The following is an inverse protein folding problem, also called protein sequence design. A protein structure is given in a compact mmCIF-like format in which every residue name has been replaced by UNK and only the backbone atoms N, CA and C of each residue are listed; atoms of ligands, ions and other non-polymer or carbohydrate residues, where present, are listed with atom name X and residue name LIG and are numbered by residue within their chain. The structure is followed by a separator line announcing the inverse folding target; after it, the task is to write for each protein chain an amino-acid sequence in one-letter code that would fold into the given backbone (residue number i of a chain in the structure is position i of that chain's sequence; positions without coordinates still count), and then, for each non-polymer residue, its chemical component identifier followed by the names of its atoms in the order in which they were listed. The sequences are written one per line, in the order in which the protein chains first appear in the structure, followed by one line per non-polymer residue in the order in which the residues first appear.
data_IF_471777542490
#
_entry.id   IF_471777542490
#
_cell.length_a   1.000
_cell.length_b   1.000
_cell.length_c   1.000
_cell.angle_alpha   90.00
_cell.angle_beta   90.00
_cell.angle_gamma   90.00
#
_symmetry.space_group_name_H-M   'P 1'
#
loop_
_entity.id
_entity.type
_entity.pdbx_description
1 polymer ?
#
# COMPACT_ATOMS: atom_id res chain seq x y z
N UNK A 1 -18.75 8.84 17.77
CA UNK A 1 -17.15 9.27 17.40
C UNK A 1 -16.40 8.50 16.34
N UNK A 2 -16.18 8.83 14.94
CA UNK A 2 -15.42 8.27 13.77
C UNK A 2 -13.98 8.84 13.76
N UNK A 3 -13.10 8.11 14.26
CA UNK A 3 -12.07 8.57 14.86
C UNK A 3 -10.99 9.29 13.79
N UNK A 4 -11.43 9.37 12.61
CA UNK A 4 -10.39 9.62 11.65
C UNK A 4 -11.46 10.71 10.39
N UNK A 5 -12.60 10.63 10.30
CA UNK A 5 -13.57 10.72 9.26
C UNK A 5 -12.85 10.51 8.02
N UNK A 6 -12.94 9.23 8.02
CA UNK A 6 -12.76 8.28 6.60
C UNK A 6 -13.77 8.34 5.05
N UNK A 7 -13.70 9.10 4.57
CA UNK A 7 -14.30 9.31 3.23
C UNK A 7 -14.92 8.37 2.42
N UNK A 8 -13.51 7.50 2.26
CA UNK A 8 -13.50 6.22 0.82
C UNK A 8 -13.02 5.55 1.27
N UNK A 9 -13.16 4.01 1.15
CA UNK A 9 -12.24 2.70 1.31
C UNK A 9 -12.15 2.23 -0.15
N UNK A 10 -10.91 2.23 0.03
CA UNK A 10 -9.85 1.34 -1.58
C UNK A 10 -9.65 -0.03 -0.99
N UNK A 11 -10.62 -0.93 -1.81
CA UNK A 11 -9.98 -2.38 -1.46
C UNK A 11 -9.72 -3.43 -2.61
N UNK A 12 -9.22 -4.66 -2.50
CA UNK A 12 -9.02 -5.19 -3.84
C UNK A 12 -9.55 -6.19 -3.82
N UNK A 13 -11.12 -5.85 -3.13
CA UNK A 13 -12.53 -6.49 -3.29
C UNK A 13 -12.08 -8.17 -2.52
N UNK A 14 -11.59 -8.41 -1.81
CA UNK A 14 -11.42 -9.68 -0.79
C UNK A 14 -13.46 -9.09 0.02
N UNK A 15 -13.77 -10.35 0.22
CA UNK A 15 -15.13 -10.32 0.54
C UNK A 15 -15.46 -10.33 2.40
N UNK A 16 -14.10 -10.49 2.82
CA UNK A 16 -13.85 -9.81 4.39
C UNK A 16 -14.38 -8.26 4.57
N UNK A 17 -13.89 -7.70 3.10
CA UNK A 17 -14.45 -6.19 3.55
C UNK A 17 -15.44 -5.28 2.67
N UNK A 18 -16.00 -6.66 2.23
CA UNK A 18 -17.69 -6.21 1.62
C UNK A 18 -18.85 -6.64 2.90
N UNK A 19 -18.45 -7.08 3.46
CA UNK A 19 -19.14 -7.84 5.11
C UNK A 19 -19.13 -6.50 6.01
N UNK A 20 -18.32 -5.76 5.96
CA UNK A 20 -17.91 -4.50 6.91
C UNK A 20 -17.69 -3.21 6.65
N UNK A 21 -17.62 -3.10 5.15
CA UNK A 21 -17.95 -1.24 4.31
C UNK A 21 -18.95 -1.28 3.87
N UNK A 22 -19.34 0.08 4.22
CA UNK A 22 -20.55 0.50 3.14
C UNK A 22 -20.23 0.91 2.38
N UNK A 23 -21.02 -0.04 1.32
CA UNK A 23 -20.85 0.04 -0.68
C UNK A 23 -20.77 1.20 -1.10
N UNK A 24 -21.56 1.93 -0.59
CA UNK A 24 -21.40 3.47 -0.74
C UNK A 24 -20.15 4.53 -1.12
N UNK A 25 -19.29 4.03 0.39
CA UNK A 25 -17.75 4.26 0.79
C UNK A 25 -16.65 3.69 -0.03
N UNK A 26 -17.52 2.10 -0.70
CA UNK A 26 -16.04 1.09 -0.80
C UNK A 26 -15.92 1.41 -2.84
N UNK A 27 -15.08 1.71 -2.52
CA UNK A 27 -14.50 1.75 -4.45
C UNK A 27 -13.46 0.33 -4.48
N UNK A 28 -13.81 -0.69 -4.69
CA UNK A 28 -13.24 -2.32 -5.32
C UNK A 28 -12.29 -1.56 -6.56
N UNK A 29 -10.92 -2.09 -6.62
CA UNK A 29 -9.84 -2.09 -7.58
C UNK A 29 -8.79 -1.33 -7.57
N UNK A 30 -7.88 -1.85 -8.48
CA UNK A 30 -6.60 -1.07 -8.19
C UNK A 30 -6.35 0.82 -8.78
N UNK A 31 -7.43 1.50 -9.03
CA UNK A 31 -7.59 2.81 -9.39
C UNK A 31 -6.60 3.89 -8.62
N UNK A 32 -6.50 3.66 -7.44
CA UNK A 32 -5.85 4.56 -6.70
C UNK A 32 -4.95 4.22 -5.76
N UNK A 33 -3.80 2.66 -6.45
CA UNK A 33 -2.85 2.18 -5.35
C UNK A 33 -1.23 2.35 -5.44
N UNK A 34 -1.47 3.43 -6.74
CA UNK A 34 -0.26 3.52 -7.60
C UNK A 34 0.85 4.07 -6.84
N UNK A 35 0.38 4.49 -5.74
CA UNK A 35 0.88 5.87 -4.62
C UNK A 35 1.81 4.51 -3.71
N UNK A 36 0.86 3.38 -3.36
CA UNK A 36 1.47 2.41 -2.67
C UNK A 36 2.69 1.78 -3.29
N UNK A 37 2.25 1.66 -4.42
CA UNK A 37 3.15 0.94 -4.94
C UNK A 37 4.36 1.67 -4.98
N UNK A 38 4.40 2.85 -5.96
CA UNK A 38 5.69 3.51 -6.05
C UNK A 38 6.38 3.79 -4.75
N UNK A 39 5.68 4.21 -3.50
CA UNK A 39 6.08 4.23 -2.32
C UNK A 39 7.14 2.35 -1.91
N UNK A 40 6.78 1.61 -2.17
CA UNK A 40 7.20 -0.17 -2.10
C UNK A 40 7.96 -0.44 -3.03
N UNK A 41 8.24 0.07 -4.17
CA UNK A 41 9.20 0.14 -5.20
C UNK A 41 10.30 1.24 -5.13
N UNK A 42 10.19 2.11 -4.19
CA UNK A 42 11.31 3.29 -4.28
C UNK A 42 12.15 2.33 -3.16
N UNK A 43 11.45 1.92 -1.79
CA UNK A 43 11.99 0.90 -0.66
C UNK A 43 13.14 -0.09 -1.21
N UNK A 44 12.25 -0.86 -2.02
CA UNK A 44 12.83 -1.89 -2.76
C UNK A 44 14.53 -1.62 -3.14
N UNK A 45 14.40 -0.54 -3.92
CA UNK A 45 15.30 -0.09 -4.60
C UNK A 45 16.15 0.52 -3.79
N UNK A 46 15.81 1.45 -2.55
CA UNK A 46 17.02 1.45 -1.54
C UNK A 46 17.70 0.39 -1.01
N UNK A 47 16.97 -0.04 -0.56
CA UNK A 47 17.31 -1.51 0.13
C UNK A 47 18.38 -2.38 -0.37
N UNK A 48 17.63 -2.50 -2.03
CA UNK A 48 18.88 -2.99 -2.90
C UNK A 48 20.34 -2.50 -3.29
N UNK A 49 20.23 -0.90 -3.55
CA UNK A 49 21.29 0.04 -2.92
C UNK A 49 22.07 -0.29 -1.92
N UNK A 50 21.46 -0.45 -0.59
CA UNK A 50 22.21 -0.31 0.56
C UNK A 50 23.13 -1.64 1.07
N UNK A 51 22.31 -2.79 0.01
CA UNK A 51 22.96 -3.99 0.39
C UNK A 51 24.21 -4.05 -0.48
N UNK A 52 23.88 -3.54 -1.62
CA UNK A 52 25.50 -3.16 -2.56
C UNK A 52 26.61 -2.48 -1.72
N UNK A 53 26.22 -1.68 -1.17
CA UNK A 53 27.18 -0.70 -0.36
C UNK A 53 28.30 -1.41 0.65
N UNK A 54 26.98 -1.96 1.07
CA UNK A 54 27.64 -2.90 2.22
C UNK A 54 28.50 -3.94 2.09
N UNK A 55 28.24 -5.32 0.70
CA UNK A 55 28.91 -6.26 0.47
C UNK A 55 30.26 -5.81 -0.15
N UNK A 56 30.17 -4.60 -0.69
CA UNK A 56 31.71 -3.62 -1.31
C UNK A 56 33.03 -3.59 0.03
N UNK A 57 32.57 -3.96 1.22
CA UNK A 57 33.28 -3.33 2.07
C UNK A 57 33.55 -4.48 2.85
N UNK A 58 33.64 -5.84 2.65
CA UNK A 58 33.80 -6.72 3.44
C UNK A 58 35.01 -7.61 2.37
N UNK A 59 35.52 -7.33 1.20
CA UNK A 59 36.04 -8.50 0.43
C UNK A 59 37.81 -8.10 0.15
#
# INVERSE_FOLDING_TARGET
MEPFGIKRYCTDGWGAYERHLPAELHQVGKRKTQRIEQKHLRLRTRIKRLARKTNVSYG
#
